data_IF_316352847264
#
_entry.id   IF_316352847264
#
_cell.length_a   1.000
_cell.length_b   1.000
_cell.length_c   1.000
_cell.angle_alpha   90.00
_cell.angle_beta   90.00
_cell.angle_gamma   90.00
#
_symmetry.space_group_name_H-M   'P 1'
#
loop_
_entity.id
_entity.type
_entity.pdbx_description
1 polymer ?
#
# COMPACT_ATOMS: atom_id res chain seq x y z
N UNK A 1 57.98 36.59 11.61
CA UNK A 1 57.42 38.28 11.16
C UNK A 1 56.11 38.44 11.38
N UNK A 2 55.70 39.14 11.94
CA UNK A 2 55.40 40.52 11.92
C UNK A 2 54.28 40.68 10.84
N UNK A 3 52.73 41.28 11.34
CA UNK A 3 52.28 42.16 12.44
C UNK A 3 50.82 42.42 11.98
N UNK A 4 50.34 42.63 12.45
CA UNK A 4 49.42 43.86 13.62
C UNK A 4 48.01 44.12 12.80
N UNK A 5 46.90 43.65 13.48
CA UNK A 5 46.20 44.94 14.14
C UNK A 5 45.12 45.86 13.02
N UNK A 6 43.99 46.15 13.43
CA UNK A 6 43.75 47.50 14.22
C UNK A 6 42.23 47.13 14.05
N UNK A 7 41.50 47.53 15.40
CA UNK A 7 39.99 47.53 16.37
C UNK A 7 39.65 48.97 15.74
N UNK A 8 38.60 49.42 15.87
CA UNK A 8 37.44 50.54 16.14
C UNK A 8 36.20 50.54 15.48
N UNK A 9 35.34 50.05 16.35
CA UNK A 9 34.42 50.90 17.79
C UNK A 9 33.84 52.04 17.12
N UNK A 10 32.84 52.79 17.11
CA UNK A 10 32.48 54.10 17.91
C UNK A 10 31.10 53.62 17.10
N UNK A 11 29.87 54.04 18.35
CA UNK A 11 28.84 54.89 19.05
C UNK A 11 27.37 54.47 18.47
N UNK A 12 26.71 54.07 19.37
CA UNK A 12 25.22 55.03 19.57
C UNK A 12 24.89 56.04 19.11
N UNK A 13 23.68 55.91 18.35
CA UNK A 13 22.23 56.80 19.07
C UNK A 13 21.30 55.84 19.61
N UNK A 14 20.89 56.09 20.08
CA UNK A 14 19.23 55.94 20.64
C UNK A 14 17.98 56.70 19.93
N UNK A 15 17.11 56.37 19.19
CA UNK A 15 16.00 57.06 19.53
C UNK A 15 14.42 56.23 19.18
N UNK A 16 14.37 56.04 20.44
CA UNK A 16 12.82 55.70 21.00
C UNK A 16 11.85 56.23 20.42
N UNK A 17 11.29 55.20 19.30
CA UNK A 17 9.65 55.55 18.68
C UNK A 17 8.73 54.77 19.05
N UNK A 18 8.27 54.83 19.81
CA UNK A 18 6.46 53.80 20.52
C UNK A 18 6.01 53.42 19.21
N UNK A 19 6.25 52.16 18.28
CA UNK A 19 4.89 51.71 17.32
C UNK A 19 4.00 50.79 18.04
N UNK A 20 3.16 50.85 18.76
CA UNK A 20 2.56 49.61 18.51
C UNK A 20 2.04 49.18 17.60
N UNK A 21 2.68 48.06 17.39
CA UNK A 21 2.53 46.95 16.40
C UNK A 21 1.65 45.80 16.87
N UNK A 22 0.22 45.73 16.67
CA UNK A 22 -0.35 44.36 17.18
C UNK A 22 0.17 43.05 16.19
N UNK A 23 0.85 42.27 17.09
CA UNK A 23 1.31 40.84 16.76
C UNK A 23 0.13 40.15 16.32
N UNK A 24 -0.39 40.25 14.89
CA UNK A 24 -1.29 39.42 14.75
C UNK A 24 -0.61 38.04 14.71
N UNK A 25 -1.20 37.51 15.68
CA UNK A 25 -0.89 35.93 16.08
C UNK A 25 -1.86 35.28 14.52
N UNK A 26 -1.41 35.42 13.39
CA UNK A 26 -2.09 34.09 12.54
C UNK A 26 -2.48 32.53 13.30
N UNK A 27 -3.35 32.50 13.89
CA UNK A 27 -3.96 30.97 13.91
C UNK A 27 -3.83 30.77 12.67
N UNK A 28 -3.19 29.90 11.90
CA UNK A 28 -3.69 29.22 10.89
C UNK A 28 -4.88 28.55 11.41
N UNK A 29 -6.32 29.07 10.58
CA UNK A 29 -7.45 28.16 10.80
C UNK A 29 -7.46 26.76 10.10
N UNK A 30 -7.64 26.26 10.91
CA UNK A 30 -7.64 24.51 10.60
C UNK A 30 -9.22 24.74 9.68
N UNK A 31 -8.51 24.12 8.18
CA UNK A 31 -10.35 24.49 7.42
C UNK A 31 -10.62 22.99 8.01
N UNK A 32 -11.65 23.47 9.03
CA UNK A 32 -12.59 22.36 9.46
C UNK A 32 -13.48 22.08 8.26
N UNK A 33 -13.05 20.83 7.58
CA UNK A 33 -14.31 20.59 6.42
C UNK A 33 -15.31 20.56 7.53
N UNK A 34 -16.31 20.49 6.70
CA UNK A 34 -17.58 20.37 7.03
C UNK A 34 -18.09 19.45 7.53
N UNK A 35 -18.56 18.88 8.64
CA UNK A 35 -18.75 17.45 8.91
C UNK A 35 -19.51 16.86 7.97
N UNK A 36 -18.78 15.82 7.26
CA UNK A 36 -19.10 14.87 6.03
C UNK A 36 -19.95 14.10 5.86
N UNK A 37 -21.15 14.41 5.15
CA UNK A 37 -22.12 13.72 5.11
C UNK A 37 -21.48 12.00 5.00
N UNK A 38 -21.63 11.07 5.24
CA UNK A 38 -21.51 9.57 5.43
C UNK A 38 -21.95 9.28 4.16
N UNK A 39 -21.04 9.78 2.69
CA UNK A 39 -21.63 9.53 1.66
C UNK A 39 -20.18 8.97 1.07
N UNK A 40 -20.47 8.29 -0.65
CA UNK A 40 -19.30 7.31 -1.37
C UNK A 40 -18.61 9.01 -1.31
N UNK A 41 -17.03 7.84 -1.51
CA UNK A 41 -15.76 9.31 -1.80
C UNK A 41 -15.86 9.32 -3.20
N UNK A 42 -15.76 10.13 -3.93
CA UNK A 42 -14.89 10.55 -5.26
C UNK A 42 -14.13 9.94 -5.93
N UNK A 43 -13.90 9.53 -6.84
CA UNK A 43 -12.87 8.88 -7.38
C UNK A 43 -12.10 9.59 -8.00
N UNK A 44 -10.91 10.01 -7.71
CA UNK A 44 -9.91 10.37 -8.24
C UNK A 44 -9.64 10.81 -9.24
N UNK A 45 -9.40 11.78 -10.50
CA UNK A 45 -8.95 11.49 -11.54
C UNK A 45 -7.14 11.19 -11.07
N UNK A 46 -6.86 10.11 -11.59
CA UNK A 46 -5.64 9.62 -11.83
C UNK A 46 -4.64 9.95 -12.62
N UNK A 47 -3.56 10.92 -12.27
CA UNK A 47 -2.18 11.47 -13.49
C UNK A 47 -1.31 10.87 -13.13
N UNK A 48 -0.01 11.36 -13.56
CA UNK A 48 1.31 10.38 -13.11
C UNK A 48 1.33 11.57 -12.11
N UNK A 49 1.39 12.97 -11.23
CA UNK A 49 1.06 13.37 -10.32
C UNK A 49 0.74 12.67 -8.93
N UNK A 50 0.08 11.74 -9.13
CA UNK A 50 -0.97 11.41 -8.24
C UNK A 50 -1.03 9.85 -8.61
N UNK A 51 -0.39 9.26 -8.65
CA UNK A 51 0.21 8.06 -9.39
C UNK A 51 0.57 6.71 -8.09
N UNK A 52 1.40 7.50 -7.74
CA UNK A 52 2.45 7.10 -6.84
C UNK A 52 2.05 7.70 -5.31
N UNK A 53 1.89 6.94 -4.38
CA UNK A 53 1.71 6.94 -2.70
C UNK A 53 3.10 8.02 -2.51
N UNK A 54 3.01 8.14 -0.98
CA UNK A 54 2.00 8.49 -0.14
C UNK A 54 0.91 9.96 -0.67
N UNK A 55 -0.44 9.56 -0.04
CA UNK A 55 -1.10 10.74 -0.35
C UNK A 55 -1.62 11.40 0.64
N UNK A 56 -1.40 12.61 1.14
CA UNK A 56 -0.84 13.37 2.40
C UNK A 56 -2.39 14.26 2.41
N UNK A 57 -3.15 14.19 1.20
CA UNK A 57 -3.92 15.08 1.53
C UNK A 57 -5.37 14.28 1.60
N UNK A 58 -5.18 13.26 1.61
CA UNK A 58 -6.27 11.95 1.59
C UNK A 58 -7.03 11.97 2.87
N UNK A 59 -8.42 11.95 3.30
CA UNK A 59 -9.08 11.85 4.28
C UNK A 59 -9.29 10.21 4.74
N UNK A 60 -8.03 9.88 5.34
CA UNK A 60 -8.01 8.57 5.96
C UNK A 60 -8.77 8.09 7.02
N UNK A 61 -9.36 7.23 7.11
CA UNK A 61 -10.48 6.72 8.27
C UNK A 61 -11.54 7.26 8.70
N UNK A 62 -11.91 8.31 7.47
CA UNK A 62 -13.31 8.73 7.56
C UNK A 62 -14.07 7.78 8.13
N UNK A 63 -15.08 8.59 9.08
CA UNK A 63 -16.13 7.47 9.89
C UNK A 63 -15.85 6.51 10.21
N UNK A 64 -14.21 6.48 10.90
CA UNK A 64 -13.75 5.46 11.54
C UNK A 64 -14.53 4.55 13.02
N UNK A 65 -15.54 5.68 13.55
CA UNK A 65 -16.23 5.52 15.02
C UNK A 65 -17.28 4.95 14.77
N UNK A 66 -17.96 5.46 13.26
CA UNK A 66 -19.17 4.30 13.01
C UNK A 66 -18.65 3.20 12.25
N UNK A 67 -17.94 2.87 11.48
CA UNK A 67 -17.42 1.53 10.70
C UNK A 67 -15.70 0.81 11.36
N UNK A 68 -16.19 0.40 13.29
CA UNK A 68 -15.11 0.23 13.71
C UNK A 68 -14.23 -1.20 13.01
N UNK A 69 -12.61 -1.82 13.51
CA UNK A 69 -12.49 -2.61 12.94
C UNK A 69 -12.82 -3.79 13.97
N UNK A 70 -13.48 -4.89 13.19
CA UNK A 70 -14.16 -6.27 13.64
C UNK A 70 -13.35 -7.37 13.98
N UNK A 71 -12.44 -7.04 14.83
CA UNK A 71 -11.23 -7.79 15.05
C UNK A 71 -10.92 -9.45 15.17
N UNK A 72 -12.14 -9.51 15.72
CA UNK A 72 -13.10 -11.02 16.21
C UNK A 72 -13.54 -11.74 14.70
N UNK A 73 -13.73 -11.24 13.63
CA UNK A 73 -14.03 -11.48 12.32
C UNK A 73 -13.51 -12.66 12.08
N UNK A 74 -13.80 -13.56 11.43
CA UNK A 74 -13.64 -15.69 11.55
C UNK A 74 -13.98 -16.06 9.93
N UNK A 75 -14.39 -14.84 8.98
CA UNK A 75 -15.08 -14.87 7.74
C UNK A 75 -14.59 -13.15 7.36
N UNK A 76 -15.06 -13.39 5.87
CA UNK A 76 -14.62 -12.26 5.18
C UNK A 76 -15.34 -11.31 5.98
N UNK A 77 -15.19 -9.98 5.85
CA UNK A 77 -15.68 -8.35 6.79
C UNK A 77 -15.32 -7.59 5.73
N UNK A 78 -16.61 -6.58 5.00
CA UNK A 78 -16.28 -5.64 4.34
C UNK A 78 -15.81 -4.17 4.67
N UNK A 79 -15.96 -3.88 6.02
CA UNK A 79 -15.13 -3.36 7.02
C UNK A 79 -14.13 -3.47 7.10
N UNK A 80 -13.51 -4.80 7.68
CA UNK A 80 -11.96 -4.62 7.21
C UNK A 80 -11.27 -4.84 6.28
N UNK A 81 -11.99 -4.88 5.32
CA UNK A 81 -11.84 -4.92 3.99
C UNK A 81 -10.82 -3.51 3.76
N UNK A 82 -11.72 -2.61 3.93
CA UNK A 82 -11.80 -0.99 4.24
C UNK A 82 -10.23 -0.68 4.79
N UNK A 83 -10.66 -0.50 6.17
CA UNK A 83 -9.73 -0.55 7.15
C UNK A 83 -8.49 -1.03 6.51
N UNK A 84 -7.98 -2.59 5.90
CA UNK A 84 -7.13 -3.16 5.79
C UNK A 84 -6.18 -2.58 4.40
N UNK A 85 -7.28 -1.75 3.47
CA UNK A 85 -7.02 -1.28 2.24
C UNK A 85 -6.26 0.34 3.01
N UNK A 86 -6.86 1.32 3.63
CA UNK A 86 -6.69 2.55 4.18
C UNK A 86 -5.34 2.40 4.84
N UNK A 87 -5.35 0.99 5.58
CA UNK A 87 -3.56 0.70 6.49
C UNK A 87 -2.85 0.37 4.89
N UNK A 88 -3.22 -0.36 4.06
CA UNK A 88 -2.08 -0.62 2.68
C UNK A 88 -1.76 0.65 1.93
N UNK A 89 -2.86 1.49 2.29
CA UNK A 89 -2.23 2.57 1.25
C UNK A 89 -1.53 3.73 2.25
N UNK A 90 -1.70 4.15 3.82
CA UNK A 90 -1.33 4.58 4.15
C UNK A 90 0.26 4.77 4.13
N UNK A 91 0.49 3.23 4.49
CA UNK A 91 2.23 2.87 5.07
C UNK A 91 2.88 3.34 4.06
N UNK A 92 2.49 3.82 2.92
CA UNK A 92 3.86 4.66 2.02
C UNK A 92 4.00 6.29 2.87
N UNK A 93 3.69 6.15 3.87
CA UNK A 93 4.08 7.91 4.29
C UNK A 93 5.12 7.49 5.72
N UNK A 94 5.69 8.92 5.59
CA UNK A 94 6.76 8.53 7.01
C UNK A 94 6.00 8.28 7.70
N UNK A 95 6.99 7.80 9.76
CA UNK A 95 6.39 7.54 10.48
C UNK A 95 5.53 8.91 11.29
N UNK A 96 6.19 10.01 11.09
CA UNK A 96 5.16 11.15 11.33
C UNK A 96 4.15 11.82 11.03
N UNK A 97 3.61 10.98 9.84
CA UNK A 97 2.60 11.44 9.17
C UNK A 97 1.60 10.20 9.84
N UNK A 98 2.51 8.87 9.54
CA UNK A 98 1.46 7.82 9.68
C UNK A 98 1.01 7.38 11.38
N UNK A 99 1.97 7.90 12.36
CA UNK A 99 1.54 7.67 13.85
C UNK A 99 0.47 8.24 14.38
N UNK A 100 0.07 9.82 13.70
CA UNK A 100 -1.27 10.54 14.40
C UNK A 100 -2.42 9.58 13.49
N UNK A 101 -2.15 9.52 12.50
CA UNK A 101 -3.27 8.86 11.94
C UNK A 101 -4.18 7.80 12.41
N UNK A 102 -2.78 6.40 12.90
CA UNK A 102 -2.98 5.50 13.06
C UNK A 102 -3.85 5.66 14.66
N UNK A 103 -3.38 6.68 15.34
CA UNK A 103 -3.85 7.17 16.90
C UNK A 103 -5.35 7.80 16.84
N UNK A 104 -5.63 8.39 15.61
CA UNK A 104 -6.97 8.94 15.78
C UNK A 104 -7.90 8.10 15.59
N UNK A 105 -7.75 6.57 14.20
CA UNK A 105 -8.49 5.30 13.79
C UNK A 105 -8.53 4.55 15.58
N UNK A 106 -7.65 4.67 16.66
CA UNK A 106 -7.95 3.85 17.65
C UNK A 106 -6.56 2.60 17.69
N UNK A 107 -5.65 3.01 17.56
CA UNK A 107 -4.08 2.01 17.33
C UNK A 107 -3.39 3.18 17.33
N UNK A 108 -3.58 3.22 18.90
CA UNK A 108 -2.23 4.14 19.59
C UNK A 108 -0.52 3.76 19.56
N UNK A 109 -0.26 2.35 19.29
CA UNK A 109 0.86 1.92 19.97
C UNK A 109 1.35 1.58 17.87
N UNK A 110 2.36 2.31 17.33
CA UNK A 110 2.85 2.22 15.92
C UNK A 110 4.54 1.95 16.20
N UNK A 111 4.80 0.91 15.74
CA UNK A 111 6.66 0.41 15.64
C UNK A 111 6.39 -0.06 14.08
N UNK A 112 7.65 0.54 13.44
CA UNK A 112 8.30 0.91 11.89
C UNK A 112 9.44 -0.15 12.38
N UNK A 113 9.73 -0.98 11.02
CA UNK A 113 10.51 -2.38 10.56
C UNK A 113 10.95 -1.83 9.64
N UNK A 114 12.23 -1.65 9.80
CA UNK A 114 13.24 -1.34 8.43
C UNK A 114 14.26 -1.72 8.21
N UNK A 115 14.84 -2.33 6.72
CA UNK A 115 15.82 -2.96 6.75
C UNK A 115 16.52 -3.44 5.36
N UNK A 116 17.33 -2.73 4.80
CA UNK A 116 17.90 -2.12 3.21
C UNK A 116 16.02 -1.87 2.49
N UNK A 117 15.57 -2.54 1.77
CA UNK A 117 14.13 -2.08 0.46
C UNK A 117 13.45 -2.62 1.63
N UNK A 118 13.06 -3.40 2.76
CA UNK A 118 11.59 -3.66 3.09
C UNK A 118 11.28 -2.94 4.12
N UNK A 119 9.93 -2.39 4.61
CA UNK A 119 9.44 -1.62 5.19
C UNK A 119 8.12 -2.28 5.65
N UNK A 120 7.97 -2.19 6.76
CA UNK A 120 6.76 -2.49 7.78
C UNK A 120 6.36 -2.18 9.00
N UNK A 121 5.14 -1.82 9.02
CA UNK A 121 4.32 -1.30 9.99
C UNK A 121 3.60 -2.37 10.90
N UNK A 122 3.86 -1.89 12.29
CA UNK A 122 2.64 -2.65 13.28
C UNK A 122 2.03 -1.65 13.95
N UNK A 123 0.94 -1.54 14.06
CA UNK A 123 -0.09 -0.48 14.43
C UNK A 123 -0.79 -1.44 15.22
N UNK A 124 -1.20 -1.32 16.52
CA UNK A 124 -2.03 -2.00 18.03
C UNK A 124 -2.58 -1.26 18.69
N UNK A 125 -3.63 -2.00 19.27
CA UNK A 125 -4.16 -1.45 20.71
C UNK A 125 -4.55 -3.20 21.46
N UNK A 126 -4.72 -2.73 22.68
CA UNK A 126 -4.48 -3.95 23.46
C UNK A 126 -5.90 -5.33 23.23
N UNK A 127 -6.49 -4.99 21.86
CA UNK A 127 -7.57 -5.99 21.47
C UNK A 127 -6.74 -6.60 19.65
N UNK A 128 -6.13 -6.03 18.90
CA UNK A 128 -5.39 -6.63 18.12
C UNK A 128 -4.47 -5.96 17.25
N UNK A 129 -3.89 -6.12 16.40
CA UNK A 129 -2.29 -5.20 15.93
C UNK A 129 -2.34 -6.07 14.40
N UNK A 130 -2.38 -4.44 13.54
CA UNK A 130 -2.14 -4.78 11.95
C UNK A 130 -0.81 -4.84 11.70
N UNK A 131 -0.28 -6.22 10.57
CA UNK A 131 1.05 -5.68 10.02
C UNK A 131 0.46 -5.74 8.79
N UNK A 132 1.42 -4.93 8.30
CA UNK A 132 1.57 -3.72 7.41
C UNK A 132 2.90 -3.61 6.50
N UNK A 133 3.02 -4.33 5.05
CA UNK A 133 3.82 -4.31 4.80
C UNK A 133 3.85 -3.15 3.67
N UNK A 134 4.80 -2.32 3.44
CA UNK A 134 4.90 -1.22 2.22
C UNK A 134 5.02 -1.97 1.01
N UNK A 135 4.46 -1.40 0.00
CA UNK A 135 4.82 -1.70 -1.12
C UNK A 135 6.01 -1.01 -1.90
N UNK A 136 6.39 -1.14 -3.10
CA UNK A 136 8.03 -0.24 -3.76
C UNK A 136 7.08 0.25 -4.37
N UNK A 137 7.78 1.92 -4.71
CA UNK A 137 7.87 2.82 -4.92
C UNK A 137 8.37 2.99 -6.76
N UNK A 138 7.52 1.86 -7.24
CA UNK A 138 8.30 1.91 -9.00
C UNK A 138 8.27 2.99 -9.49
N UNK A 139 7.09 4.24 -9.16
CA UNK A 139 7.18 4.91 -9.69
C UNK A 139 7.25 6.02 -9.73
N UNK A 140 8.17 6.06 -8.50
CA UNK A 140 9.01 7.54 -8.11
C UNK A 140 10.52 7.99 -9.02
N UNK A 141 11.31 6.55 -9.13
CA UNK A 141 12.41 6.74 -9.99
C UNK A 141 12.62 7.48 -11.46
N UNK A 142 11.13 7.47 -11.47
CA UNK A 142 11.55 8.20 -13.25
C UNK A 142 10.19 9.48 -13.23
N UNK A 143 11.03 10.70 -13.43
CA UNK A 143 10.35 11.90 -13.59
C UNK A 143 9.47 11.99 -14.99
N UNK A 144 9.70 10.63 -16.00
CA UNK A 144 9.31 10.54 -17.26
C UNK A 144 9.11 9.56 -17.19
N UNK A 145 8.68 8.66 -16.59
CA UNK A 145 8.85 6.82 -16.98
C UNK A 145 7.95 6.88 -18.72
N UNK A 146 8.71 6.25 -19.41
CA UNK A 146 7.62 5.64 -20.31
C UNK A 146 6.90 4.27 -20.16
N UNK A 147 5.83 4.19 -20.35
CA UNK A 147 5.11 3.08 -19.57
C UNK A 147 5.75 2.03 -20.17
N UNK A 148 6.28 1.76 -21.21
CA UNK A 148 7.09 0.10 -21.91
C UNK A 148 8.21 0.01 -21.32
N UNK A 149 8.85 1.19 -20.50
CA UNK A 149 9.66 0.70 -19.83
C UNK A 149 9.52 0.18 -18.69
N UNK A 150 8.32 0.80 -17.58
CA UNK A 150 7.55 0.14 -16.65
C UNK A 150 7.14 -1.15 -16.55
N UNK A 151 6.50 -1.60 -17.61
CA UNK A 151 5.89 -2.75 -18.15
C UNK A 151 7.33 -3.41 -17.99
N UNK A 152 8.48 -3.41 -18.92
CA UNK A 152 9.67 -4.11 -19.13
C UNK A 152 10.11 -4.06 -17.77
N UNK A 153 10.68 -3.16 -16.79
CA UNK A 153 11.08 -3.81 -15.14
C UNK A 153 9.93 -4.52 -14.78
N UNK A 154 8.61 -4.01 -14.36
CA UNK A 154 8.00 -5.23 -13.74
C UNK A 154 8.15 -6.57 -14.37
N UNK A 155 8.03 -6.90 -15.74
CA UNK A 155 8.12 -7.98 -16.36
C UNK A 155 9.91 -8.75 -16.32
N UNK A 156 11.24 -7.34 -16.26
CA UNK A 156 12.19 -7.99 -16.08
C UNK A 156 13.00 -7.90 -14.30
N UNK A 157 12.53 -7.31 -13.43
CA UNK A 157 12.64 -6.66 -12.39
C UNK A 157 12.14 -7.89 -11.85
N UNK A 158 11.07 -8.39 -11.86
CA UNK A 158 10.31 -9.99 -11.20
C UNK A 158 10.97 -10.71 -11.67
N UNK A 159 12.41 -11.39 -10.81
CA UNK A 159 13.29 -12.63 -10.90
C UNK A 159 12.16 -13.79 -10.60
N UNK A 160 12.20 -14.44 -11.92
CA UNK A 160 11.17 -15.39 -12.24
C UNK A 160 11.75 -17.20 -11.46
N UNK A 161 12.41 -16.73 -10.34
CA UNK A 161 13.29 -17.97 -10.02
C UNK A 161 12.56 -17.99 -8.77
N UNK A 162 12.13 -19.28 -8.33
CA UNK A 162 11.64 -19.87 -7.13
C UNK A 162 12.47 -20.68 -6.51
N UNK A 163 12.30 -19.83 -5.27
CA UNK A 163 13.22 -20.83 -4.12
C UNK A 163 12.33 -21.87 -3.01
N UNK A 164 13.12 -22.38 -2.38
CA UNK A 164 12.39 -23.59 -1.49
C UNK A 164 11.67 -22.83 -0.11
N UNK A 165 10.49 -22.85 -0.23
CA UNK A 165 9.78 -22.20 1.00
C UNK A 165 9.57 -23.54 2.03
N UNK A 166 10.04 -23.02 3.58
CA UNK A 166 9.83 -23.84 4.82
C UNK A 166 8.66 -24.71 4.96
N UNK A 167 7.64 -23.88 5.05
CA UNK A 167 6.37 -24.35 5.15
C UNK A 167 6.16 -25.59 3.55
N UNK A 168 6.26 -25.95 2.87
CA UNK A 168 6.33 -26.21 1.65
C UNK A 168 6.25 -25.83 0.78
N UNK A 169 6.43 -26.28 -0.90
CA UNK A 169 6.36 -26.08 -2.26
C UNK A 169 7.63 -24.83 -2.63
N UNK A 170 7.64 -23.98 -3.54
CA UNK A 170 8.43 -23.09 -3.60
C UNK A 170 7.37 -21.43 -3.79
N UNK A 171 8.59 -20.62 -3.37
CA UNK A 171 7.62 -19.03 -3.77
C UNK A 171 8.89 -18.01 -4.71
N UNK A 172 8.93 -16.70 -4.64
CA UNK A 172 9.59 -16.08 -5.82
C UNK A 172 10.56 -15.55 -4.43
N UNK A 173 11.92 -15.77 -5.08
CA UNK A 173 12.91 -15.94 -4.12
C UNK A 173 12.91 -14.62 -4.12
N UNK A 174 12.83 -13.44 -4.61
CA UNK A 174 13.29 -11.73 -4.48
C UNK A 174 12.15 -11.57 -2.68
N UNK A 175 10.65 -12.09 -3.62
CA UNK A 175 10.19 -11.84 -2.60
C UNK A 175 10.02 -12.64 -0.56
N UNK A 176 11.14 -13.79 -1.00
CA UNK A 176 11.36 -14.30 0.37
C UNK A 176 12.70 -13.76 0.78
N UNK A 177 13.51 -12.90 0.16
CA UNK A 177 14.60 -12.53 0.74
C UNK A 177 14.25 -11.18 0.98
N UNK A 178 13.42 -10.47 0.44
CA UNK A 178 12.89 -9.13 1.25
C UNK A 178 12.40 -9.57 2.54
N UNK A 179 11.39 -10.45 2.72
CA UNK A 179 10.57 -10.92 3.91
C UNK A 179 11.92 -11.40 4.94
N UNK A 180 12.94 -11.77 4.54
CA UNK A 180 14.17 -12.35 5.30
C UNK A 180 14.83 -10.71 6.06
N UNK A 181 14.85 -10.27 5.26
CA UNK A 181 15.32 -8.46 5.94
C UNK A 181 14.56 -8.24 7.30
N UNK A 182 13.43 -8.27 7.65
CA UNK A 182 12.97 -7.79 8.29
C UNK A 182 12.18 -8.49 9.37
N UNK A 183 12.41 -10.30 9.27
CA UNK A 183 12.17 -11.32 9.83
C UNK A 183 12.96 -11.15 11.29
N UNK A 184 13.47 -11.17 11.23
CA UNK A 184 14.35 -11.14 12.49
C UNK A 184 13.67 -10.17 13.89
N UNK A 185 13.33 -9.25 13.28
CA UNK A 185 13.12 -7.91 14.33
C UNK A 185 11.43 -8.22 14.68
N UNK A 186 10.80 -8.55 13.31
CA UNK A 186 9.17 -8.27 13.25
C UNK A 186 8.82 -9.60 13.96
N UNK A 187 8.81 -10.74 13.89
CA UNK A 187 8.33 -11.67 14.26
C UNK A 187 8.38 -11.78 16.16
N UNK A 188 9.37 -11.41 16.52
CA UNK A 188 9.26 -11.62 18.17
C UNK A 188 8.64 -10.56 18.14
N UNK A 189 8.23 -9.49 17.94
CA UNK A 189 7.20 -8.32 18.22
C UNK A 189 5.85 -8.83 17.86
N UNK A 190 5.88 -9.06 16.82
CA UNK A 190 4.14 -9.55 16.44
C UNK A 190 4.17 -11.17 17.17
N UNK A 191 4.70 -11.97 17.86
CA UNK A 191 4.68 -13.30 18.76
C UNK A 191 3.99 -12.19 20.22
N UNK A 192 4.84 -11.57 20.41
CA UNK A 192 4.76 -10.89 21.81
C UNK A 192 2.99 -9.94 22.17
N UNK A 193 2.58 -9.85 21.11
CA UNK A 193 1.53 -9.18 21.08
C UNK A 193 0.08 -10.45 20.71
N UNK A 194 0.30 -11.54 20.20
CA UNK A 194 -0.16 -12.12 19.83
C UNK A 194 -0.29 -13.29 21.38
N UNK A 195 0.72 -12.80 22.36
CA UNK A 195 1.05 -13.81 23.63
C UNK A 195 -0.03 -13.17 24.77
N UNK A 196 0.23 -11.52 24.27
CA UNK A 196 -0.86 -10.71 25.14
C UNK A 196 -2.30 -10.84 24.63
N UNK A 197 -2.54 -11.92 23.73
CA UNK A 197 -3.91 -11.64 23.23
C UNK A 197 -4.30 -11.48 22.04
N UNK A 198 -3.94 -10.00 21.49
CA UNK A 198 -3.78 -9.81 20.47
C UNK A 198 -4.11 -10.50 18.91
N UNK A 199 -5.56 -10.34 18.52
CA UNK A 199 -5.78 -10.73 17.41
C UNK A 199 -4.24 -10.11 16.09
N UNK A 200 -4.05 -11.07 15.64
CA UNK A 200 -2.93 -10.63 14.42
C UNK A 200 -3.77 -10.21 13.11
N UNK A 201 -3.86 -9.08 12.60
CA UNK A 201 -3.82 -9.16 11.10
C UNK A 201 -2.93 -8.87 9.84
N UNK A 202 -3.00 -8.46 8.46
CA UNK A 202 -2.00 -8.80 8.07
C UNK A 202 -2.26 -8.16 6.79
N UNK A 203 -1.75 -7.28 6.05
CA UNK A 203 -2.14 -6.78 4.81
C UNK A 203 -1.02 -6.17 3.99
N UNK A 204 -1.00 -5.57 3.07
CA UNK A 204 -0.19 -5.10 1.82
C UNK A 204 -0.60 -5.04 0.55
N UNK A 205 -0.39 -4.01 -0.02
CA UNK A 205 -1.03 -3.62 -1.49
C UNK A 205 0.89 -3.92 -2.00
N UNK A 206 0.25 -4.31 -3.18
CA UNK A 206 1.62 -4.32 -3.93
C UNK A 206 2.99 -6.01 -3.83
N UNK A 207 4.05 -5.43 -4.06
CA UNK A 207 4.80 -6.27 -3.03
C UNK A 207 4.78 -6.36 -2.04
N UNK A 208 4.30 -5.33 -0.91
CA UNK A 208 3.73 -5.95 -0.20
C UNK A 208 2.65 -6.58 0.28
N UNK A 209 2.03 -6.85 -0.62
CA UNK A 209 0.53 -7.80 -0.46
C UNK A 209 1.18 -9.43 -0.59
N UNK A 210 2.55 -9.32 -1.38
CA UNK A 210 3.62 -10.55 -1.44
C UNK A 210 3.67 -10.72 -0.50
N UNK A 211 4.72 -9.61 0.94
CA UNK A 211 5.23 -10.11 1.56
C UNK A 211 4.52 -10.25 2.95
N UNK A 212 3.58 -10.30 2.91
CA UNK A 212 1.84 -10.37 3.81
C UNK A 212 1.38 -11.46 4.13
N UNK A 213 1.55 -11.97 2.25
CA UNK A 213 1.09 -13.34 2.13
C UNK A 213 2.27 -14.90 2.81
N UNK A 214 3.59 -14.35 1.91
CA UNK A 214 4.59 -14.61 2.50
C UNK A 214 4.82 -14.68 4.27
N UNK A 215 4.37 -13.65 4.68
CA UNK A 215 4.82 -13.53 6.61
C UNK A 215 3.48 -14.47 6.91
N UNK A 216 2.21 -14.31 6.54
CA UNK A 216 1.31 -15.26 6.80
C UNK A 216 1.21 -16.77 6.92
N UNK A 217 2.07 -17.14 5.49
CA UNK A 217 2.18 -18.07 5.39
C UNK A 217 3.20 -18.75 6.95
N UNK A 218 4.09 -18.49 7.26
CA UNK A 218 4.92 -19.16 8.19
C UNK A 218 5.13 -18.63 9.16
N UNK A 219 4.07 -17.52 9.58
CA UNK A 219 3.77 -16.96 11.11
C UNK A 219 2.57 -17.79 11.82
N UNK A 220 1.54 -18.33 10.81
CA UNK A 220 0.43 -19.48 10.79
C UNK A 220 -0.84 -18.92 11.48
N UNK A 221 -0.25 -17.81 12.51
CA UNK A 221 -1.47 -17.53 13.53
C UNK A 221 -2.09 -16.56 13.24
N UNK A 222 -2.16 -16.23 11.65
CA UNK A 222 -3.29 -15.07 11.78
C UNK A 222 -4.29 -15.32 11.84
N UNK A 223 -5.20 -13.77 11.83
CA UNK A 223 -6.59 -14.12 12.36
C UNK A 223 -7.28 -14.14 11.13
N UNK A 224 -6.86 -13.03 9.69
CA UNK A 224 -6.79 -13.13 8.55
C UNK A 224 -6.26 -12.25 8.23
N UNK A 225 -6.06 -12.41 6.08
CA UNK A 225 -5.02 -11.52 5.85
C UNK A 225 -5.58 -10.65 4.52
N UNK A 226 -5.85 -9.36 4.04
CA UNK A 226 -6.28 -8.73 3.00
C UNK A 226 -5.38 -8.52 2.24
N UNK A 227 -4.98 -8.08 0.80
CA UNK A 227 -4.16 -8.35 -0.29
C UNK A 227 -4.45 -7.60 -0.87
N UNK A 228 -3.76 -6.19 -1.83
CA UNK A 228 -4.69 -5.75 -2.67
C UNK A 228 -3.34 -5.26 -3.67
N UNK A 229 -3.69 -5.28 -4.98
CA UNK A 229 -3.41 -5.37 -6.33
C UNK A 229 -1.59 -6.79 -6.11
N UNK A 230 -1.96 -7.66 -5.12
CA UNK A 230 -0.54 -8.51 -4.68
C UNK A 230 -0.25 -9.47 -6.35
N UNK A 231 0.64 -9.71 -6.42
CA UNK A 231 1.32 -10.73 -7.46
C UNK A 231 1.11 -11.95 -7.32
N UNK A 232 1.19 -13.06 -7.96
CA UNK A 232 1.55 -14.29 -7.73
C UNK A 232 2.66 -14.23 -6.89
N UNK A 233 2.62 -15.66 -5.39
CA UNK A 233 3.39 -15.45 -4.91
C UNK A 233 4.37 -16.67 -4.76
N UNK A 234 3.85 -18.07 -5.00
CA UNK A 234 4.41 -19.49 -4.97
C UNK A 234 3.70 -20.15 -6.06
N UNK A 235 4.57 -21.21 -6.14
CA UNK A 235 3.96 -22.28 -6.44
C UNK A 235 2.39 -23.53 -5.96
N UNK A 236 1.82 -23.92 -6.66
CA UNK A 236 0.86 -25.14 -6.49
C UNK A 236 1.05 -25.56 -5.25
N UNK A 237 1.74 -26.16 -5.22
CA UNK A 237 2.57 -27.21 -3.48
C UNK A 237 2.46 -25.97 -2.13
N UNK A 238 3.15 -24.92 -2.68
CA UNK A 238 2.56 -23.36 -1.82
C UNK A 238 1.71 -23.48 -1.48
N UNK A 239 0.42 -23.16 -2.58
CA UNK A 239 -0.79 -22.67 -2.16
C UNK A 239 -1.53 -24.19 -1.93
N UNK A 240 -1.30 -25.18 -2.12
CA UNK A 240 -1.92 -26.36 -1.16
C UNK A 240 -1.18 -26.57 0.21
N UNK A 241 -0.10 -26.02 0.71
CA UNK A 241 0.29 -25.92 2.25
C UNK A 241 -0.18 -24.58 2.80
N UNK A 242 -0.74 -24.10 2.19
CA UNK A 242 -1.17 -22.23 2.74
C UNK A 242 -2.42 -22.37 3.34
N UNK A 243 -2.40 -22.59 5.03
CA UNK A 243 -3.43 -23.22 5.58
C UNK A 243 -3.76 -21.27 6.44
N UNK A 244 -4.23 -20.19 5.55
CA UNK A 244 -4.25 -19.27 6.59
C UNK A 244 -5.50 -18.31 5.77
N UNK A 245 -6.65 -17.72 6.03
CA UNK A 245 -7.46 -17.35 5.73
C UNK A 245 -6.54 -16.09 4.96
N UNK A 246 -7.04 -15.84 3.62
CA UNK A 246 -6.37 -14.82 3.18
C UNK A 246 -7.72 -14.12 1.96
N UNK A 247 -8.03 -13.02 1.82
CA UNK A 247 -8.88 -11.97 0.58
C UNK A 247 -8.00 -11.27 0.04
N UNK A 248 -7.95 -11.44 -1.24
CA UNK A 248 -7.21 -10.85 -2.47
C UNK A 248 -7.97 -10.06 -3.12
N UNK A 249 -7.62 -8.60 -3.34
CA UNK A 249 -8.46 -7.84 -3.96
C UNK A 249 -7.54 -7.51 -5.15
N UNK A 250 -8.50 -7.21 -5.83
CA UNK A 250 -7.75 -7.07 -7.57
C UNK A 250 -8.98 -6.08 -8.46
N UNK A 251 -8.68 -5.13 -8.31
CA UNK A 251 -9.10 -4.15 -9.13
C UNK A 251 -8.71 -3.60 -10.75
N UNK A 252 -10.02 -4.53 -11.42
CA UNK A 252 -10.43 -4.32 -13.01
C UNK A 252 -8.96 -4.54 -13.85
N UNK A 253 -8.31 -4.22 -14.85
CA UNK A 253 -7.29 -4.22 -15.42
C UNK A 253 -6.16 -3.92 -14.73
N UNK A 254 -5.72 -4.54 -13.06
CA UNK A 254 -4.74 -4.14 -12.37
C UNK A 254 -3.71 -5.05 -13.11
N UNK A 255 -2.09 -4.67 -13.84
CA UNK A 255 -1.58 -5.52 -14.46
C UNK A 255 -0.66 -6.31 -12.97
N UNK A 256 -0.46 -6.03 -11.93
CA UNK A 256 0.58 -6.43 -11.07
C UNK A 256 -0.42 -7.85 -10.41
N UNK A 257 -1.56 -8.61 -10.42
CA UNK A 257 -2.04 -9.39 -9.95
C UNK A 257 -1.45 -10.41 -11.02
N UNK A 258 -1.25 -9.92 -12.36
CA UNK A 258 -1.32 -10.92 -13.44
C UNK A 258 0.32 -11.71 -13.66
N UNK A 259 0.87 -10.69 -12.60
CA UNK A 259 2.84 -11.25 -12.56
C UNK A 259 3.12 -11.60 -11.36
N UNK A 260 4.10 -12.97 -11.40
CA UNK A 260 4.83 -13.51 -12.31
C UNK A 260 3.40 -14.27 -12.94
N UNK A 261 4.02 -14.88 -14.49
CA UNK A 261 2.64 -15.65 -15.45
C UNK A 261 2.45 -16.81 -14.88
N UNK A 262 1.61 -17.41 -15.16
CA UNK A 262 0.84 -18.58 -14.30
C UNK A 262 1.23 -19.79 -14.87
N UNK A 263 2.68 -20.15 -15.70
CA UNK A 263 3.53 -21.13 -15.86
C UNK A 263 3.98 -21.65 -14.66
N UNK A 264 4.53 -21.06 -13.87
CA UNK A 264 4.97 -21.27 -12.02
C UNK A 264 4.28 -21.10 -11.00
N UNK A 265 3.69 -20.10 -11.31
CA UNK A 265 3.17 -18.99 -10.25
C UNK A 265 1.40 -19.45 -10.06
N UNK A 266 1.09 -19.40 -8.95
CA UNK A 266 -0.62 -19.26 -8.55
C UNK A 266 -0.71 -18.33 -7.83
N UNK A 267 -1.78 -17.94 -7.52
CA UNK A 267 -3.05 -17.04 -6.43
C UNK A 267 -2.80 -18.10 -5.34
N UNK A 268 -2.65 -17.72 -4.03
CA UNK A 268 -3.38 -18.08 -3.07
C UNK A 268 -4.64 -16.81 -2.17
N UNK A 269 -5.59 -17.96 -1.90
CA UNK A 269 -6.63 -17.25 -1.37
C UNK A 269 -7.83 -16.85 -1.81
N UNK A 270 -8.87 -16.04 -1.61
CA UNK A 270 -10.40 -16.11 -2.08
C UNK A 270 -10.08 -14.66 -2.80
N UNK A 271 -10.66 -14.64 -4.47
CA UNK A 271 -10.86 -13.45 -5.35
C UNK A 271 -11.83 -12.69 -4.48
N UNK A 272 -11.35 -11.39 -4.68
CA UNK A 272 -12.49 -9.87 -4.15
C UNK A 272 -11.96 -8.94 -5.60
N UNK A 273 -12.60 -9.73 -6.57
CA UNK A 273 -12.93 -8.67 -7.50
C UNK A 273 -13.47 -7.21 -8.24
N UNK A 274 -12.77 -6.29 -8.18
CA UNK A 274 -13.61 -4.69 -8.30
C UNK A 274 -13.61 -4.42 -9.49
N UNK A 275 -14.70 -4.85 -10.10
CA UNK A 275 -15.20 -4.51 -11.52
C UNK A 275 -15.01 -3.19 -11.93
N UNK A 276 -15.56 -2.77 -13.04
CA UNK A 276 -15.13 -1.68 -13.90
C UNK A 276 -16.18 -0.06 -12.83
N UNK A 277 -17.28 -0.74 -12.71
CA UNK A 277 -18.70 0.25 -12.20
C UNK A 277 -18.00 0.19 -10.55
N UNK A 278 -16.65 -0.21 -10.11
CA UNK A 278 -16.04 -0.61 -8.80
C UNK A 278 -16.85 -0.89 -7.77
N UNK A 279 -17.76 -2.20 -8.34
CA UNK A 279 -18.41 -3.46 -6.97
C UNK A 279 -17.57 -4.30 -7.17
N UNK A 280 -17.68 -4.91 -6.09
CA UNK A 280 -16.60 -6.29 -5.10
C UNK A 280 -17.76 -7.50 -5.39
N UNK A 281 -16.62 -8.50 -6.57
CA UNK A 281 -17.80 -9.53 -6.46
C UNK A 281 -16.15 -10.65 -6.43
N UNK A 282 -17.29 -11.67 -6.19
CA UNK A 282 -16.02 -13.34 -5.73
C UNK A 282 -15.55 -13.86 -7.21
N UNK A 283 -16.12 -13.09 -8.48
CA UNK A 283 -14.94 -14.05 -9.97
C UNK A 283 -15.20 -12.77 -10.41
N UNK A 284 -14.07 -13.01 -11.25
CA UNK A 284 -14.21 -12.41 -12.83
C UNK A 284 -15.52 -12.22 -13.51
N UNK A 285 -15.99 -11.63 -13.96
CA UNK A 285 -17.28 -11.43 -15.15
C UNK A 285 -16.28 -11.52 -16.56
N UNK A 286 -17.13 -12.50 -17.27
CA UNK A 286 -16.26 -13.07 -18.47
C UNK A 286 -16.00 -11.96 -19.32
N UNK A 287 -16.63 -11.29 -19.75
CA UNK A 287 -16.82 -9.81 -20.21
C UNK A 287 -15.72 -8.32 -19.65
N UNK A 288 -14.82 -8.72 -18.49
CA UNK A 288 -13.80 -8.10 -17.67
C UNK A 288 -13.23 -8.83 -17.78
N UNK A 289 -13.24 -10.22 -18.02
CA UNK A 289 -11.72 -10.96 -18.06
C UNK A 289 -10.74 -10.74 -18.72
N UNK A 290 -9.49 -9.96 -18.08
CA UNK A 290 -8.83 -9.72 -18.75
C UNK A 290 -8.22 -10.66 -20.14
N UNK A 291 -7.69 -10.24 -20.83
CA UNK A 291 -7.86 -11.13 -22.25
C UNK A 291 -6.49 -12.43 -21.52
N UNK A 292 -6.92 -13.30 -20.87
CA UNK A 292 -6.66 -14.66 -20.95
C UNK A 292 -5.95 -14.99 -20.57
N UNK A 293 -5.68 -15.94 -19.82
CA UNK A 293 -4.23 -16.78 -19.22
C UNK A 293 -4.37 -17.74 -20.40
N UNK A 294 -4.27 -17.78 -21.85
CA UNK A 294 -4.12 -17.87 -22.59
C UNK A 294 -3.08 -17.51 -23.26
N UNK A 295 -1.95 -18.17 -24.49
CA UNK A 295 -0.96 -17.61 -24.49
C UNK A 295 -0.47 -16.48 -25.13
N UNK A 296 -1.67 -15.84 -25.72
CA UNK A 296 -1.97 -14.37 -26.15
C UNK A 296 -2.05 -13.02 -25.58
N UNK A 297 -0.85 -11.96 -25.83
CA UNK A 297 -0.12 -10.86 -25.33
C UNK A 297 -1.45 -10.22 -25.46
N UNK A 298 -3.04 -9.65 -24.31
CA UNK A 298 -3.81 -9.18 -24.78
C UNK A 298 -3.40 -7.42 -25.17
N UNK A 299 -2.63 -7.22 -24.98
CA UNK A 299 -1.99 -5.69 -24.84
C UNK A 299 -1.27 -5.27 -25.91
N UNK A 300 -0.96 -6.63 -26.68
CA UNK A 300 -0.11 -6.33 -27.79
C UNK A 300 1.22 -5.65 -27.70
N UNK A 301 1.76 -6.41 -26.09
CA UNK A 301 3.36 -5.93 -26.18
C UNK A 301 4.12 -7.19 -26.41
N UNK A 302 4.28 -8.19 -27.29
CA UNK A 302 4.58 -8.77 -28.31
C UNK A 302 4.35 -8.10 -29.52
N UNK A 303 5.68 -7.75 -30.08
CA UNK A 303 6.15 -7.85 -31.32
C UNK A 303 5.24 -6.15 -32.21
N UNK A 304 4.85 -5.53 -31.09
CA UNK A 304 5.05 -3.65 -32.12
C UNK A 304 6.11 -2.89 -31.81
N UNK A 305 7.03 -3.36 -32.29
CA UNK A 305 8.37 -2.31 -32.28
C UNK A 305 8.16 -1.32 -33.04
N UNK A 306 7.11 -1.59 -33.61
CA UNK A 306 6.84 0.22 -34.51
C UNK A 306 5.36 1.05 -33.92
N UNK A 307 4.92 0.78 -32.54
CA UNK A 307 4.31 1.59 -32.01
C UNK A 307 5.32 2.95 -31.83
N UNK A 308 4.92 4.23 -32.67
CA UNK A 308 5.37 5.23 -32.80
C UNK A 308 5.55 5.87 -31.56
N UNK A 309 7.03 7.02 -30.84
CA UNK A 309 7.04 7.07 -30.11
C UNK A 309 5.31 8.37 -29.77
N UNK A 310 3.93 8.18 -29.56
CA UNK A 310 3.43 8.78 -29.01
C UNK A 310 3.71 8.84 -27.50
N UNK A 311 4.21 10.11 -27.35
CA UNK A 311 4.01 10.65 -25.89
C UNK A 311 2.93 10.69 -25.45
N UNK A 312 2.54 9.50 -24.42
CA UNK A 312 1.11 9.59 -23.48
C UNK A 312 0.91 10.77 -22.54
N UNK A 313 0.58 11.98 -23.32
CA UNK A 313 0.46 13.39 -23.09
C UNK A 313 -0.82 13.53 -22.11
N UNK A 314 -0.44 13.41 -20.78
CA UNK A 314 -1.33 13.35 -19.72
C UNK A 314 -2.24 12.15 -19.25
N UNK A 315 -2.03 10.88 -20.08
CA UNK A 315 -2.77 10.21 -19.96
C UNK A 315 -2.08 8.41 -19.00
N UNK A 316 -2.62 8.19 -17.94
CA UNK A 316 -1.98 7.19 -17.32
C UNK A 316 -3.25 5.91 -17.96
N UNK A 317 -2.38 4.82 -18.38
CA UNK A 317 -3.36 3.92 -19.10
C UNK A 317 -3.77 3.09 -17.59
N UNK A 318 -4.94 2.29 -18.45
CA UNK A 318 -5.53 1.35 -17.05
C UNK A 318 -5.04 0.76 -16.28
N UNK A 319 -3.91 -0.44 -16.78
CA UNK A 319 -3.48 -1.58 -16.17
C UNK A 319 -2.55 -0.83 -14.70
N UNK A 320 -1.90 0.55 -15.00
CA UNK A 320 -1.49 1.41 -14.00
C UNK A 320 -2.62 1.97 -13.17
N UNK A 321 -3.37 2.43 -13.51
CA UNK A 321 -3.91 3.45 -13.07
C UNK A 321 -5.11 2.57 -11.46
N UNK A 322 -5.07 1.42 -11.88
CA UNK A 322 -5.80 0.43 -11.83
C UNK A 322 -5.20 -0.22 -10.55
N UNK A 323 -3.76 -0.23 -10.33
CA UNK A 323 -2.84 -0.36 -9.34
C UNK A 323 -2.42 0.58 -8.06
N UNK A 324 -3.52 1.34 -8.72
CA UNK A 324 -3.16 2.84 -7.17
C UNK A 324 -4.24 2.22 -6.32
N UNK A 325 -3.26 2.18 -5.04
CA UNK A 325 -3.49 1.93 -3.44
C UNK A 325 -4.97 2.27 -3.01
N UNK A 326 -4.88 3.55 -3.60
CA UNK A 326 -5.95 4.29 -3.00
C UNK A 326 -7.49 4.62 -3.57
N UNK A 327 -6.85 3.95 -4.43
CA UNK A 327 -8.66 2.99 -5.83
C UNK A 327 -9.12 1.84 -5.23
N UNK A 328 -8.11 1.18 -4.39
CA UNK A 328 -8.83 -0.02 -3.50
C UNK A 328 -9.54 0.35 -2.55
N UNK A 329 -8.90 1.70 -1.84
CA UNK A 329 -9.47 1.85 -0.39
C UNK A 329 -10.94 2.54 -0.92
N UNK A 330 -10.60 3.65 -1.69
CA UNK A 330 -11.96 4.24 -1.92
C UNK A 330 -13.33 3.38 -2.85
N UNK A 331 -12.90 2.66 -3.57
CA UNK A 331 -14.00 1.44 -4.08
C UNK A 331 -14.51 0.68 -2.52
N UNK A 332 -13.66 0.05 -2.07
CA UNK A 332 -14.11 -1.00 -0.97
C UNK A 332 -15.13 -0.02 -0.10
N UNK A 333 -14.81 1.44 0.16
CA UNK A 333 -15.36 2.50 0.96
C UNK A 333 -16.85 2.44 0.21
N UNK A 334 -16.65 2.45 -1.14
CA UNK A 334 -18.24 3.04 -1.82
C UNK A 334 -19.17 1.81 -1.73
N UNK A 335 -18.35 0.43 -1.47
CA UNK A 335 -19.20 -0.44 -1.53
C UNK A 335 -20.01 -0.73 -0.18
N UNK A 336 -19.31 -0.24 0.94
CA UNK A 336 -20.11 -0.27 2.33
C UNK A 336 -21.30 0.65 2.35
N UNK A 337 -20.99 1.71 1.56
CA UNK A 337 -21.79 2.81 1.84
C UNK A 337 -23.30 2.36 1.10
N UNK A 338 -23.07 1.54 -0.34
CA UNK A 338 -24.15 1.20 -0.83
C UNK A 338 -24.44 -0.28 -0.26
N UNK A 339 -24.15 -0.79 0.90
CA UNK A 339 -25.03 -1.94 1.66
C UNK A 339 -25.59 -2.16 2.37
#
# INVERSE_FOLDING_TARGET
MLKKNHNQLIKFVLFAGILLGSIGCQLTEKQTHPASLSGKKEIPKITFKNLSPPYMDYDYFRDVKKYGFQSNATSFNLTNAWWLAEVSTLVYASEDFVKPIFREAGLPEVKFFENQSTQCYVANNDKFAIVAFRGSEIWKKKDKADVNEVVSDLKTDIDIWLANWQQGGKVHRGFKEALEEVWPDLLPYVRKLHDKGCKIWITGHSLGGALATLFASRYGNAQGVYTFGSPRVGNEVFKEKFDVKIYRFVNNHDIVPRVPLPIKYVHVGELKFIDSDGIIRDTIIENERPLDDSHDDPYGFENNTQTKKNSFKGFVPAPFRDHVPLLYAIHIWNNIIES
#
